data_IF_987721257596
#
_entry.id   IF_987721257596
#
_cell.length_a   1.000
_cell.length_b   1.000
_cell.length_c   1.000
_cell.angle_alpha   90.00
_cell.angle_beta   90.00
_cell.angle_gamma   90.00
#
_symmetry.space_group_name_H-M   'P 1'
#
loop_
_entity.id
_entity.type
_entity.pdbx_description
1 polymer ?
#
# COMPACT_ATOMS: atom_id res chain seq x y z
N UNK A 1 -40.31 -6.99 -1.69
CA UNK A 1 -39.79 -5.88 -1.35
C UNK A 1 -38.20 -5.95 -1.30
N UNK A 2 -37.95 -5.52 -1.74
CA UNK A 2 -36.78 -5.26 -2.22
C UNK A 2 -35.77 -4.27 -1.27
N UNK A 3 -35.22 -5.17 -0.25
CA UNK A 3 -34.22 -4.04 0.47
C UNK A 3 -32.87 -3.86 -0.05
N UNK A 4 -33.35 -2.97 -1.35
CA UNK A 4 -31.64 -2.43 -1.95
C UNK A 4 -30.46 -2.20 -0.58
N UNK A 5 -29.93 -2.79 0.22
CA UNK A 5 -28.83 -2.60 0.97
C UNK A 5 -28.05 -2.08 0.71
N UNK A 6 -28.39 -0.90 0.61
CA UNK A 6 -27.44 0.78 0.10
C UNK A 6 -25.96 0.54 1.01
N UNK A 7 -25.28 0.38 0.43
CA UNK A 7 -23.69 0.86 1.29
C UNK A 7 -23.58 1.62 2.03
N UNK A 8 -23.02 1.57 3.38
CA UNK A 8 -22.68 2.77 4.44
C UNK A 8 -21.81 3.39 4.10
N UNK A 9 -22.76 5.12 4.41
CA UNK A 9 -22.06 6.12 3.61
C UNK A 9 -20.50 5.98 4.66
N UNK A 10 -19.50 6.86 3.46
CA UNK A 10 -18.15 6.65 4.41
C UNK A 10 -18.26 7.41 5.46
N UNK A 11 -17.42 7.41 6.35
CA UNK A 11 -16.67 7.88 8.07
C UNK A 11 -16.12 9.88 7.39
N UNK A 12 -17.00 10.58 8.49
CA UNK A 12 -16.40 12.04 8.13
C UNK A 12 -14.86 11.78 8.04
N UNK A 13 -13.50 12.48 7.38
CA UNK A 13 -12.41 12.69 7.06
C UNK A 13 -11.86 12.67 8.30
N UNK A 14 -12.71 13.49 8.99
CA UNK A 14 -12.05 14.12 10.59
C UNK A 14 -11.61 12.84 11.69
N UNK A 15 -12.73 12.05 11.36
CA UNK A 15 -13.34 10.46 12.23
C UNK A 15 -12.58 9.80 11.95
N UNK A 16 -12.11 9.85 10.51
CA UNK A 16 -11.40 8.40 10.05
C UNK A 16 -9.82 8.99 9.87
N UNK A 17 -9.16 10.31 9.84
CA UNK A 17 -7.92 11.03 10.63
C UNK A 17 -7.08 10.57 12.20
N UNK A 18 -8.75 10.72 13.11
CA UNK A 18 -8.15 10.55 14.23
C UNK A 18 -8.15 9.20 14.61
N UNK A 19 -9.02 8.04 13.77
CA UNK A 19 -8.98 6.99 14.07
C UNK A 19 -7.31 6.18 13.18
N UNK A 20 -7.33 6.49 12.27
CA UNK A 20 -5.47 6.26 11.27
C UNK A 20 -4.78 6.78 12.70
N UNK A 21 -4.44 8.17 13.12
CA UNK A 21 -3.53 8.67 13.98
C UNK A 21 -3.08 8.28 15.12
N UNK A 22 -4.46 7.46 15.98
CA UNK A 22 -4.54 6.71 17.03
C UNK A 22 -4.04 5.30 16.36
N UNK A 23 -4.59 4.81 15.67
CA UNK A 23 -3.47 3.39 15.58
C UNK A 23 -1.82 3.84 14.56
N UNK A 24 -1.39 4.98 13.86
CA UNK A 24 0.01 5.24 14.17
C UNK A 24 0.26 5.35 15.69
N UNK A 25 0.10 5.82 16.36
CA UNK A 25 0.76 6.07 17.75
C UNK A 25 0.83 4.91 18.11
N UNK A 26 -0.58 3.95 18.51
CA UNK A 26 -0.25 2.49 18.93
C UNK A 26 0.36 1.68 18.78
N UNK A 27 0.52 1.86 17.41
CA UNK A 27 1.71 0.87 16.64
C UNK A 27 3.23 1.52 16.87
N UNK A 28 3.53 2.57 17.09
CA UNK A 28 4.73 3.30 17.55
C UNK A 28 4.87 2.88 18.81
N UNK A 29 3.87 2.58 19.80
CA UNK A 29 4.57 2.71 21.20
C UNK A 29 4.24 0.76 21.55
N UNK A 30 3.90 0.55 20.81
CA UNK A 30 3.63 -1.27 21.28
C UNK A 30 5.15 -2.40 20.51
N UNK A 31 5.01 -1.45 18.98
CA UNK A 31 6.18 -2.18 18.39
C UNK A 31 7.75 -1.55 17.73
N UNK A 32 7.39 -0.50 18.23
CA UNK A 32 8.28 0.46 17.89
C UNK A 32 8.83 1.11 16.35
N UNK A 33 7.89 0.33 15.58
CA UNK A 33 7.50 0.68 14.17
C UNK A 33 6.63 1.04 13.99
N UNK A 34 6.86 1.99 12.67
CA UNK A 34 6.02 2.95 11.20
C UNK A 34 5.10 1.50 11.10
N UNK A 35 4.03 2.13 10.56
CA UNK A 35 2.91 1.39 9.27
C UNK A 35 3.67 1.67 7.81
N UNK A 36 4.22 0.25 7.77
CA UNK A 36 4.52 -0.45 6.28
C UNK A 36 4.16 -1.37 5.63
N UNK A 37 3.95 -1.26 3.86
CA UNK A 37 3.26 -2.40 3.16
C UNK A 37 4.59 -3.06 2.22
N UNK A 38 5.75 -2.51 2.12
CA UNK A 38 6.53 -2.72 1.06
C UNK A 38 7.74 -3.50 1.49
N UNK A 39 7.80 -3.60 2.96
CA UNK A 39 8.79 -4.51 3.31
C UNK A 39 8.10 -5.94 3.22
N UNK A 40 6.56 -6.29 3.03
CA UNK A 40 6.08 -7.36 3.41
C UNK A 40 6.24 -7.95 1.95
N UNK A 41 5.48 -7.08 1.00
CA UNK A 41 5.97 -7.39 -0.59
C UNK A 41 6.89 -7.70 -1.00
N UNK A 42 8.20 -7.37 -0.30
CA UNK A 42 10.06 -7.79 -0.93
C UNK A 42 10.35 -8.95 0.50
N UNK A 43 9.88 -9.38 1.54
CA UNK A 43 10.04 -10.12 1.86
C UNK A 43 8.99 -11.52 1.14
N UNK A 44 7.96 -11.60 0.96
CA UNK A 44 7.30 -12.41 -0.12
C UNK A 44 7.63 -12.60 -1.19
N UNK A 45 8.69 -11.47 -2.12
CA UNK A 45 9.54 -11.91 -3.29
C UNK A 45 10.60 -12.32 -2.98
N UNK A 46 11.38 -12.77 -2.15
CA UNK A 46 12.26 -12.99 -1.20
C UNK A 46 12.05 -14.29 -1.11
N UNK A 47 11.29 -14.55 -0.21
CA UNK A 47 10.44 -16.42 -0.32
C UNK A 47 10.33 -16.93 -1.38
N UNK A 48 9.84 -16.04 -2.37
CA UNK A 48 9.19 -16.96 -3.51
C UNK A 48 10.49 -17.15 -4.51
N UNK A 49 11.65 -16.29 -4.07
CA UNK A 49 12.80 -16.53 -4.99
C UNK A 49 13.33 -17.12 -4.31
N UNK A 50 13.44 -17.89 -2.62
CA UNK A 50 14.04 -18.79 -2.67
C UNK A 50 14.10 -20.11 -2.76
N UNK A 51 13.13 -20.35 -3.73
CA UNK A 51 13.65 -21.35 -4.79
C UNK A 51 14.64 -21.31 -5.86
N UNK A 52 15.03 -19.78 -6.23
CA UNK A 52 15.83 -20.32 -7.39
C UNK A 52 17.36 -19.79 -6.89
N UNK A 53 18.33 -21.01 -7.08
CA UNK A 53 19.38 -20.55 -6.02
C UNK A 53 20.46 -19.23 -6.73
N UNK A 54 19.83 -18.87 -8.26
CA UNK A 54 20.44 -17.37 -8.86
C UNK A 54 20.03 -16.16 -8.52
N UNK A 55 19.00 -15.88 -7.53
CA UNK A 55 18.96 -15.03 -7.08
C UNK A 55 19.31 -15.11 -4.99
N UNK A 56 19.88 -15.76 -4.89
CA UNK A 56 20.38 -15.62 -3.59
C UNK A 56 21.88 -15.60 -2.75
N UNK A 57 22.53 -15.49 -3.99
CA UNK A 57 23.99 -15.24 -3.86
C UNK A 57 23.89 -13.95 -2.43
N UNK A 58 25.51 -13.94 -2.19
CA UNK A 58 25.63 -12.69 -0.69
C UNK A 58 25.51 -11.58 -1.46
N UNK A 59 25.92 -11.44 -2.86
CA UNK A 59 25.95 -10.57 -3.75
C UNK A 59 25.15 -10.05 -4.43
N UNK A 60 23.55 -11.10 -3.96
CA UNK A 60 22.47 -10.58 -4.49
C UNK A 60 21.32 -9.60 -3.38
N UNK A 61 20.58 -8.95 -3.75
CA UNK A 61 19.64 -8.01 -2.89
C UNK A 61 18.55 -8.42 -2.29
N UNK A 62 18.72 -9.64 -2.87
CA UNK A 62 17.50 -10.90 -1.96
C UNK A 62 17.81 -11.45 -1.32
N UNK A 63 19.04 -11.97 -1.24
CA UNK A 63 20.05 -12.85 -0.38
C UNK A 63 19.53 -12.77 1.35
N UNK A 64 20.22 -11.51 1.84
CA UNK A 64 20.59 -11.12 3.36
C UNK A 64 18.44 -10.71 3.73
N UNK A 65 18.00 -10.81 2.75
CA UNK A 65 16.23 -10.33 2.96
C UNK A 65 15.54 -11.86 3.04
N UNK A 66 16.14 -12.49 2.40
CA UNK A 66 15.62 -14.44 2.28
C UNK A 66 15.93 -15.01 3.52
N UNK A 67 16.91 -15.06 4.24
CA UNK A 67 17.50 -15.76 5.27
C UNK A 67 16.41 -15.92 6.56
N UNK A 68 15.58 -14.35 6.41
CA UNK A 68 15.11 -13.92 7.30
C UNK A 68 13.88 -14.37 7.10
N UNK A 69 12.93 -15.16 8.02
CA UNK A 69 11.74 -15.79 7.88
C UNK A 69 10.59 -14.90 7.42
N UNK A 70 9.73 -14.89 6.34
CA UNK A 70 8.61 -13.60 6.74
C UNK A 70 7.59 -13.60 7.65
N UNK A 71 7.75 -14.87 8.47
CA UNK A 71 7.03 -14.65 9.56
C UNK A 71 7.62 -14.11 10.87
N UNK A 72 8.66 -14.01 11.16
CA UNK A 72 9.58 -13.42 12.03
C UNK A 72 9.34 -11.60 11.90
N UNK A 73 8.75 -11.17 10.78
CA UNK A 73 8.47 -9.82 10.41
C UNK A 73 7.56 -9.39 11.23
N UNK A 74 7.70 -8.24 11.99
CA UNK A 74 6.26 -7.87 12.11
C UNK A 74 5.08 -7.48 11.35
N UNK A 75 5.72 -6.96 10.31
CA UNK A 75 5.21 -6.04 9.46
C UNK A 75 4.12 -6.99 8.31
N UNK A 76 4.48 -8.47 8.47
CA UNK A 76 3.82 -9.61 8.13
C UNK A 76 2.22 -9.92 9.02
N UNK A 77 2.43 -9.36 9.91
CA UNK A 77 1.22 -9.70 11.16
C UNK A 77 0.53 -8.49 11.01
N UNK A 78 1.13 -7.12 10.41
CA UNK A 78 0.68 -5.87 10.30
C UNK A 78 0.29 -5.81 9.15
N UNK A 79 0.19 -6.44 8.33
CA UNK A 79 -0.08 -6.90 6.67
C UNK A 79 -1.40 -7.92 6.87
N UNK A 80 -1.46 -9.14 7.50
CA UNK A 80 -2.63 -10.18 7.91
C UNK A 80 -3.78 -9.01 8.66
N UNK A 81 -3.41 -8.14 9.50
CA UNK A 81 -4.34 -7.60 10.16
C UNK A 81 -5.12 -6.56 9.45
N UNK A 82 -4.29 -5.88 8.77
CA UNK A 82 -4.86 -5.13 7.53
C UNK A 82 -6.06 -5.55 6.51
N UNK A 83 -5.58 -6.88 6.10
CA UNK A 83 -6.54 -7.51 5.22
C UNK A 83 -7.93 -7.94 6.25
N UNK A 84 -7.66 -8.38 7.06
CA UNK A 84 -8.85 -8.63 7.76
C UNK A 84 -9.51 -7.83 8.23
N UNK A 85 -9.20 -6.69 8.74
CA UNK A 85 -9.78 -5.32 8.99
C UNK A 85 -10.47 -4.80 7.63
N UNK A 86 -9.94 -4.82 6.31
CA UNK A 86 -10.52 -4.30 5.55
C UNK A 86 -11.52 -5.63 5.22
N UNK A 87 -11.28 -6.62 4.86
CA UNK A 87 -12.34 -7.56 4.69
C UNK A 87 -13.79 -7.47 5.47
N UNK A 88 -13.54 -7.22 7.32
CA UNK A 88 -14.55 -7.59 8.03
C UNK A 88 -15.34 -5.83 8.22
N UNK A 89 -14.20 -4.46 7.80
CA UNK A 89 -14.78 -3.28 7.32
C UNK A 89 -16.10 -3.55 5.82
N UNK A 90 -15.25 -4.13 5.29
CA UNK A 90 -16.08 -4.12 3.50
C UNK A 90 -17.32 -5.22 3.78
N UNK A 91 -17.44 -6.30 4.74
CA UNK A 91 -18.44 -7.03 5.06
C UNK A 91 -19.73 -6.03 5.92
N UNK A 92 -19.25 -5.15 7.07
CA UNK A 92 -20.13 -4.48 7.91
C UNK A 92 -20.76 -3.22 7.22
N UNK A 93 -20.07 -2.97 6.03
CA UNK A 93 -20.55 -1.28 4.93
C UNK A 93 -21.25 -2.28 4.00
N UNK A 94 -21.14 -3.72 3.90
CA UNK A 94 -21.82 -4.19 2.63
C UNK A 94 -21.59 -3.71 1.31
N UNK A 95 -20.45 -3.56 1.07
CA UNK A 95 -19.75 -3.04 -0.09
C UNK A 95 -18.51 -4.35 -0.43
N UNK A 96 -18.65 -5.13 0.04
CA UNK A 96 -18.21 -6.39 -1.05
C UNK A 96 -18.89 -6.54 -2.88
N UNK A 97 -17.62 -6.18 -3.71
CA UNK A 97 -18.33 -6.20 -5.05
C UNK A 97 -16.64 -6.32 -5.56
N UNK A 98 -17.04 -7.55 -6.16
CA UNK A 98 -16.10 -7.76 -7.55
C UNK A 98 -16.23 -6.74 -9.18
N UNK A 99 -15.49 -6.11 -8.88
CA UNK A 99 -15.19 -4.66 -9.89
C UNK A 99 -14.35 -4.17 -10.42
N UNK A 100 -13.92 -3.99 -11.43
CA UNK A 100 -12.71 -3.85 -12.36
C UNK A 100 -13.19 -1.94 -12.85
N UNK A 101 -12.11 -0.81 -11.73
CA UNK A 101 -12.82 0.36 -11.48
C UNK A 101 -12.30 0.98 -12.84
N UNK A 102 -13.25 1.66 -13.52
CA UNK A 102 -12.79 2.37 -15.08
C UNK A 102 -12.50 1.64 -16.50
N UNK A 103 -13.11 0.75 -16.28
CA UNK A 103 -13.88 -0.51 -17.60
C UNK A 103 -14.72 0.65 -18.57
N UNK A 104 -15.88 1.23 -17.52
CA UNK A 104 -16.39 2.36 -18.50
C UNK A 104 -16.01 3.36 -19.58
N UNK A 105 -14.34 3.70 -19.09
CA UNK A 105 -13.80 5.23 -19.41
C UNK A 105 -12.92 4.73 -20.75
N UNK A 106 -11.96 3.13 -20.07
CA UNK A 106 -10.77 3.07 -20.99
C UNK A 106 -11.39 1.74 -21.61
N UNK A 107 -11.99 0.66 -21.09
CA UNK A 107 -12.31 -0.61 -21.41
C UNK A 107 -11.33 -1.61 -20.79
N UNK A 108 -11.60 -2.74 -20.50
CA UNK A 108 -11.01 -3.81 -19.44
C UNK A 108 -9.71 -4.44 -19.93
N UNK A 109 -8.89 -4.25 -20.99
CA UNK A 109 -7.42 -4.72 -21.48
C UNK A 109 -6.97 -3.61 -20.98
N UNK A 110 -6.88 -2.51 -21.95
CA UNK A 110 -6.24 -1.21 -21.30
C UNK A 110 -6.15 -1.04 -20.16
N UNK A 111 -7.03 -0.70 -19.73
CA UNK A 111 -7.14 -0.51 -17.93
C UNK A 111 -6.32 -1.86 -16.69
N UNK A 112 -6.64 -2.51 -17.51
CA UNK A 112 -5.62 -3.64 -17.22
C UNK A 112 -4.15 -3.39 -16.98
N UNK A 113 -3.85 -3.39 -18.43
CA UNK A 113 -2.39 -3.15 -18.94
C UNK A 113 -2.23 -2.07 -18.20
N UNK A 114 -2.63 -0.81 -18.59
CA UNK A 114 -2.28 0.73 -17.15
C UNK A 114 -2.32 0.52 -16.11
N UNK A 115 -3.42 -0.03 -15.35
CA UNK A 115 -3.17 -0.70 -13.63
C UNK A 115 -1.88 -1.92 -13.61
N UNK A 116 -1.22 -2.61 -14.21
CA UNK A 116 0.22 -3.50 -14.38
C UNK A 116 1.01 -2.41 -14.09
N UNK A 117 1.15 -1.85 -15.74
CA UNK A 117 2.31 -1.02 -15.93
C UNK A 117 2.53 0.02 -14.64
N UNK A 118 1.24 0.90 -14.02
CA UNK A 118 0.91 2.20 -13.17
C UNK A 118 1.96 1.06 -11.40
N UNK A 119 1.26 -0.02 -11.52
CA UNK A 119 1.95 -0.97 -9.98
C UNK A 119 3.43 -0.83 -10.26
N UNK A 120 4.03 -1.37 -11.30
CA UNK A 120 5.20 -1.96 -11.87
C UNK A 120 6.05 -0.40 -11.41
N UNK A 121 5.52 0.73 -12.07
CA UNK A 121 6.17 1.81 -11.71
C UNK A 121 6.38 2.44 -9.97
N UNK A 122 5.18 2.18 -9.61
CA UNK A 122 4.61 2.54 -8.14
C UNK A 122 5.69 1.86 -6.92
N UNK A 123 5.60 0.34 -7.52
CA UNK A 123 6.52 -0.35 -7.02
C UNK A 123 8.02 -0.02 -7.02
N UNK A 124 8.58 0.18 -8.12
CA UNK A 124 9.69 0.66 -8.41
C UNK A 124 10.10 1.75 -7.63
N UNK A 125 9.30 2.87 -7.62
CA UNK A 125 9.34 4.05 -7.00
C UNK A 125 9.11 3.84 -5.81
N UNK A 126 8.50 3.18 -5.00
CA UNK A 126 7.97 2.76 -3.48
C UNK A 126 9.86 2.25 -3.39
N UNK A 127 10.45 1.52 -3.78
CA UNK A 127 11.44 1.10 -3.45
C UNK A 127 12.93 2.12 -3.95
N UNK A 128 13.14 3.24 -4.83
CA UNK A 128 14.06 4.04 -5.09
C UNK A 128 13.72 4.76 -3.72
N UNK A 129 12.36 5.36 -3.17
CA UNK A 129 12.21 6.03 -2.30
C UNK A 129 12.49 5.68 -0.72
N UNK A 130 12.89 4.42 -0.15
CA UNK A 130 12.96 3.81 0.55
C UNK A 130 12.03 3.30 1.31
N UNK A 131 10.85 3.63 1.09
CA UNK A 131 9.40 3.38 1.18
C UNK A 131 8.05 3.96 0.68
N UNK A 132 7.01 3.07 0.97
CA UNK A 132 5.71 3.57 0.67
C UNK A 132 4.83 4.40 1.14
N UNK A 133 4.02 4.91 0.59
CA UNK A 133 3.29 6.33 1.33
C UNK A 133 2.72 6.41 2.25
N UNK A 134 2.31 4.85 3.15
CA UNK A 134 2.38 4.24 4.37
C UNK A 134 3.65 4.64 5.27
N UNK A 135 4.29 4.48 4.78
CA UNK A 135 6.02 4.43 5.80
C UNK A 135 6.32 5.58 5.15
N UNK A 136 7.02 6.09 4.50
CA UNK A 136 7.92 7.28 4.40
C UNK A 136 6.61 8.47 4.30
N UNK A 137 5.76 8.24 4.07
CA UNK A 137 4.59 9.53 3.89
C UNK A 137 4.00 9.68 5.65
N UNK A 138 2.54 8.27 5.95
CA UNK A 138 2.29 8.31 7.10
C UNK A 138 2.94 8.64 8.49
N UNK A 139 4.27 7.53 8.33
CA UNK A 139 4.84 7.10 9.50
C UNK A 139 5.83 7.61 9.75
N UNK A 140 6.90 8.61 8.76
CA UNK A 140 7.39 9.53 8.47
C UNK A 140 7.37 10.97 8.75
N UNK A 141 6.13 11.27 8.15
CA UNK A 141 5.70 12.73 8.64
C UNK A 141 4.95 12.32 10.20
N UNK A 142 4.75 11.58 10.84
CA UNK A 142 3.84 11.53 12.40
C UNK A 142 5.38 11.65 13.19
N UNK A 143 6.91 11.02 12.30
CA UNK A 143 8.08 11.51 13.20
C UNK A 143 8.71 12.72 12.90
N UNK A 144 8.14 13.80 12.55
CA UNK A 144 8.40 15.06 11.92
C UNK A 144 9.56 14.89 11.25
N UNK A 145 10.15 13.67 10.31
CA UNK A 145 10.96 13.36 9.43
C UNK A 145 11.03 14.66 8.39
N UNK A 146 12.16 15.22 7.82
CA UNK A 146 12.22 15.95 6.42
C UNK A 146 12.38 14.84 5.46
N UNK A 147 12.45 13.68 5.49
CA UNK A 147 12.30 13.01 4.41
C UNK A 147 11.16 12.34 4.12
N UNK A 148 10.21 12.27 5.27
CA UNK A 148 8.75 12.33 5.19
C UNK A 148 7.76 13.44 4.47
N UNK A 149 7.99 14.49 4.77
CA UNK A 149 7.75 15.71 4.24
C UNK A 149 7.87 15.78 2.92
N UNK A 150 9.35 15.96 2.35
CA UNK A 150 10.06 16.11 1.36
C UNK A 150 9.39 15.05 0.32
N UNK A 151 8.99 13.90 0.84
CA UNK A 151 8.55 12.54 -0.13
C UNK A 151 6.82 12.87 -0.40
N UNK A 152 6.24 13.49 0.80
CA UNK A 152 4.73 13.96 0.59
C UNK A 152 4.34 14.71 -0.36
N UNK A 153 5.49 15.92 -0.56
CA UNK A 153 5.18 16.75 -1.10
C UNK A 153 5.59 16.47 -2.87
N UNK A 154 6.55 15.68 -3.17
CA UNK A 154 6.94 15.49 -4.31
C UNK A 154 5.74 14.33 -5.15
N UNK A 155 5.36 12.94 -3.78
CA UNK A 155 4.23 12.30 -4.23
C UNK A 155 3.00 13.08 -5.19
N UNK A 156 2.82 14.01 -4.33
CA UNK A 156 1.61 14.68 -4.52
C UNK A 156 1.85 15.66 -5.99
N UNK A 157 2.85 16.50 -5.95
CA UNK A 157 3.38 16.95 -7.25
C UNK A 157 3.24 15.79 -8.58
N UNK A 158 3.79 14.59 -8.36
CA UNK A 158 3.79 13.65 -9.04
C UNK A 158 2.49 13.29 -10.06
N UNK A 159 1.96 13.17 -8.64
CA UNK A 159 0.74 12.33 -8.52
C UNK A 159 -0.62 13.73 -9.17
N UNK A 160 -0.15 15.27 -9.33
CA UNK A 160 -1.12 15.72 -10.07
C UNK A 160 -0.47 15.95 -11.98
N UNK A 161 0.32 15.90 -11.31
CA UNK A 161 1.06 16.11 -13.27
C UNK A 161 0.61 14.52 -13.88
N UNK A 162 1.19 13.63 -13.79
CA UNK A 162 0.54 12.50 -14.08
C UNK A 162 -1.40 12.64 -14.02
N UNK A 163 -1.82 12.87 -13.17
CA UNK A 163 -3.35 12.84 -13.27
C UNK A 163 -3.78 13.88 -14.40
N UNK A 164 -3.00 14.93 -14.39
CA UNK A 164 -3.09 15.57 -15.47
C UNK A 164 -2.80 15.36 -17.11
N UNK A 165 -1.77 14.62 -17.15
CA UNK A 165 -1.02 14.20 -18.31
C UNK A 165 -2.21 12.98 -18.99
N UNK A 166 -2.58 12.11 -17.92
CA UNK A 166 -3.82 11.14 -18.15
C UNK A 166 -5.25 11.18 -18.35
N UNK A 167 -5.53 12.51 -17.52
CA UNK A 167 -6.46 12.93 -17.83
C UNK A 167 -6.78 13.93 -18.74
N UNK A 168 -5.19 14.93 -19.66
CA UNK A 168 -5.73 15.66 -20.63
C UNK A 168 -5.54 14.67 -21.82
N UNK A 169 -5.31 13.62 -21.62
CA UNK A 169 -5.89 12.53 -23.28
C UNK A 169 -7.89 13.15 -22.80
N UNK A 170 -8.58 14.02 -23.50
CA UNK A 170 -9.92 14.40 -23.66
C UNK A 170 -9.61 14.78 -25.23
#
# INVERSE_FOLDING_TARGET
MHLETQPKPFWHPLWAGIALGLVLLFTFLITGHGLGATGFTTRVTAWLASGVPAFMGEESYLGPIAEESIFSAWITWQMIGVALGAYVSARLARRIRFQIDGQKTLGTPRRLITAFAGGLLAGLGARIAAGCTSGMGLSGAATLSLAGFTFLIMFFAAGLVVSRLVRGVR
#
